data_IF_713883428252
#
_entry.id   IF_713883428252
#
_cell.length_a   1.000
_cell.length_b   1.000
_cell.length_c   1.000
_cell.angle_alpha   90.00
_cell.angle_beta   90.00
_cell.angle_gamma   90.00
#
_symmetry.space_group_name_H-M   'P 1'
#
loop_
_entity.id
_entity.type
_entity.pdbx_description
1 polymer ?
#
# COMPACT_ATOMS: atom_id res chain seq x y z
N UNK A 1 -5.42 -4.70 10.84
CA UNK A 1 -5.39 -4.46 9.49
C UNK A 1 -3.86 -4.33 8.38
N UNK A 2 -4.07 -3.97 7.41
CA UNK A 2 -2.90 -3.78 6.70
C UNK A 2 -2.33 -2.32 6.33
N UNK A 3 -1.35 -1.58 6.33
CA UNK A 3 -0.79 -0.56 6.22
C UNK A 3 0.08 -0.57 4.62
N UNK A 4 -0.31 0.18 4.15
CA UNK A 4 0.40 0.15 2.47
C UNK A 4 0.93 1.53 2.33
N UNK A 5 2.46 1.65 1.88
CA UNK A 5 3.12 2.92 2.07
C UNK A 5 3.89 2.77 0.74
N UNK A 6 4.58 3.95 0.31
CA UNK A 6 5.60 3.56 -0.49
C UNK A 6 6.75 2.93 -0.33
N UNK A 7 7.22 2.10 0.78
CA UNK A 7 8.26 1.77 1.03
C UNK A 7 9.46 1.84 0.95
N UNK A 8 9.94 3.38 0.71
CA UNK A 8 11.29 3.56 0.57
C UNK A 8 11.30 4.69 2.02
N UNK A 9 12.68 4.37 2.63
CA UNK A 9 13.41 4.71 3.53
C UNK A 9 13.35 6.58 3.78
N UNK A 10 12.50 7.24 3.29
CA UNK A 10 11.90 9.18 3.74
C UNK A 10 11.07 8.97 4.07
N UNK A 11 10.46 9.93 4.37
CA UNK A 11 9.66 11.25 4.68
C UNK A 11 8.80 10.15 5.38
N UNK A 12 7.51 10.22 5.41
CA UNK A 12 6.40 9.48 5.95
C UNK A 12 6.69 8.08 5.99
N UNK A 13 7.41 7.23 5.36
CA UNK A 13 7.36 5.87 4.74
C UNK A 13 8.50 5.41 5.92
N UNK A 14 9.05 6.74 6.52
CA UNK A 14 10.20 5.92 7.72
C UNK A 14 9.09 5.79 8.62
N UNK A 15 8.76 7.49 8.91
CA UNK A 15 7.72 6.92 10.47
C UNK A 15 7.04 6.27 10.84
N UNK A 16 6.49 6.02 9.50
CA UNK A 16 5.36 4.63 9.72
C UNK A 16 6.37 3.36 9.98
N UNK A 17 7.33 2.80 9.06
CA UNK A 17 8.45 2.02 9.70
C UNK A 17 8.91 1.87 11.48
N UNK A 18 9.13 3.01 11.88
CA UNK A 18 9.45 3.41 12.99
C UNK A 18 8.68 3.23 13.69
N UNK A 19 6.94 4.17 13.81
CA UNK A 19 5.87 3.39 14.53
C UNK A 19 5.11 1.80 14.70
N UNK A 20 5.30 1.14 13.44
CA UNK A 20 5.07 0.14 13.57
C UNK A 20 5.75 -0.61 14.59
N UNK A 21 6.56 -0.42 15.04
CA UNK A 21 8.08 -1.27 15.67
C UNK A 21 7.51 -1.14 17.05
N UNK A 22 6.85 0.13 17.59
CA UNK A 22 6.60 0.14 18.97
C UNK A 22 4.92 -0.44 19.40
N UNK A 23 4.31 -0.71 18.37
CA UNK A 23 3.53 -2.25 18.57
C UNK A 23 2.94 -2.88 19.85
N UNK A 24 2.46 -2.66 20.65
CA UNK A 24 3.17 -3.68 21.73
C UNK A 24 2.52 -4.99 22.27
N UNK A 25 1.82 -5.16 21.21
CA UNK A 25 1.29 -6.75 20.90
C UNK A 25 2.18 -7.54 19.47
N UNK A 26 3.42 -7.70 20.44
CA UNK A 26 3.98 -8.56 19.36
C UNK A 26 3.59 -10.14 18.76
N UNK A 27 2.56 -10.15 19.74
CA UNK A 27 1.56 -11.99 18.92
C UNK A 27 1.10 -11.70 17.53
N UNK A 28 0.64 -10.39 17.80
CA UNK A 28 -0.10 -9.90 16.10
C UNK A 28 1.19 -8.58 15.55
N UNK A 29 1.77 -8.84 14.56
CA UNK A 29 2.54 -8.41 13.79
C UNK A 29 1.64 -7.74 12.74
N UNK A 30 2.10 -6.31 12.36
CA UNK A 30 1.08 -5.35 11.40
C UNK A 30 1.31 -5.81 9.97
N UNK A 31 1.28 -6.45 9.03
CA UNK A 31 1.20 -6.31 7.74
C UNK A 31 1.75 -4.75 7.12
N UNK A 32 2.86 -4.66 6.70
CA UNK A 32 3.32 -3.06 6.41
C UNK A 32 4.15 -3.22 4.71
N UNK A 33 3.42 -3.00 4.15
CA UNK A 33 3.59 -3.42 2.45
C UNK A 33 4.03 -1.82 1.76
N UNK A 34 4.91 -2.21 1.43
CA UNK A 34 5.31 -0.93 0.83
C UNK A 34 5.35 -1.29 -0.96
N UNK A 35 4.55 -0.34 -1.31
CA UNK A 35 4.17 -0.15 -3.17
C UNK A 35 5.40 1.06 -3.85
N UNK A 36 6.23 0.53 -4.31
CA UNK A 36 7.10 1.66 -5.02
C UNK A 36 7.71 1.45 -6.49
N UNK A 37 7.56 2.50 -7.08
CA UNK A 37 8.35 2.14 -8.55
C UNK A 37 10.21 1.50 -8.32
N UNK A 38 10.35 0.53 -9.11
CA UNK A 38 11.22 -0.35 -9.53
C UNK A 38 12.95 0.78 -9.61
N UNK A 39 12.79 1.66 -10.46
CA UNK A 39 14.16 2.55 -10.89
C UNK A 39 13.79 3.22 -9.88
N UNK A 40 13.20 4.03 -8.68
CA UNK A 40 13.54 4.80 -7.54
C UNK A 40 14.06 3.67 -6.66
N UNK A 41 14.47 2.73 -6.76
CA UNK A 41 15.14 1.73 -5.18
C UNK A 41 16.52 1.93 -5.63
N UNK A 42 17.22 2.18 -4.55
CA UNK A 42 18.51 2.17 -4.56
C UNK A 42 19.12 1.22 -4.36
N UNK A 43 19.95 0.97 -5.76
CA UNK A 43 20.82 -0.40 -5.89
C UNK A 43 19.69 -1.45 -6.51
N UNK A 44 18.62 -0.75 -6.81
CA UNK A 44 17.94 -1.96 -7.68
C UNK A 44 18.51 -3.40 -8.64
N UNK A 45 19.60 -2.50 -9.32
CA UNK A 45 20.01 -4.22 -10.38
C UNK A 45 20.91 -4.93 -9.23
N UNK A 46 21.49 -4.19 -8.19
CA UNK A 46 21.70 -5.78 -7.28
C UNK A 46 21.17 -6.41 -6.87
N UNK A 47 19.65 -6.25 -6.47
CA UNK A 47 18.57 -6.94 -6.38
C UNK A 47 18.01 -7.87 -7.78
N UNK A 48 18.56 -7.67 -8.89
CA UNK A 48 17.86 -8.74 -10.01
C UNK A 48 18.54 -9.99 -9.81
N UNK A 49 18.06 -10.60 -8.97
CA UNK A 49 18.35 -12.03 -8.87
C UNK A 49 17.18 -12.93 -9.13
N UNK A 50 17.44 -14.15 -9.75
CA UNK A 50 16.24 -14.85 -9.81
C UNK A 50 15.81 -16.05 -9.01
N UNK A 51 15.10 -16.37 -7.84
CA UNK A 51 14.84 -17.40 -6.97
C UNK A 51 16.14 -17.42 -5.81
N UNK A 52 16.78 -16.86 -5.48
CA UNK A 52 17.90 -16.27 -4.45
C UNK A 52 17.22 -15.25 -3.47
N UNK A 53 17.62 -15.45 -2.31
CA UNK A 53 18.40 -14.42 -1.08
C UNK A 53 18.96 -13.30 -1.69
N UNK A 54 18.80 -12.49 -1.36
CA UNK A 54 19.39 -11.23 -1.94
C UNK A 54 19.60 -10.44 -0.67
N UNK A 55 21.29 -10.33 0.23
CA UNK A 55 21.04 -9.17 0.99
C UNK A 55 21.51 -7.88 0.63
N UNK A 56 20.42 -6.95 1.28
CA UNK A 56 20.25 -5.76 0.85
C UNK A 56 20.58 -5.01 2.10
N UNK A 57 21.93 -3.70 1.91
CA UNK A 57 22.41 -3.30 2.83
C UNK A 57 22.58 -1.70 2.40
N UNK A 58 21.71 -1.16 1.81
CA UNK A 58 21.90 -0.16 1.41
C UNK A 58 20.92 0.99 2.54
N UNK A 59 22.07 1.79 2.99
CA UNK A 59 21.32 2.97 4.40
C UNK A 59 20.67 3.99 3.57
N UNK A 60 21.65 4.61 2.67
CA UNK A 60 21.57 5.58 2.00
C UNK A 60 21.46 5.58 0.27
N UNK A 61 21.10 6.64 -0.16
CA UNK A 61 21.17 7.21 -1.39
C UNK A 61 22.08 7.98 -2.08
N UNK A 62 22.86 7.90 -2.93
CA UNK A 62 23.97 9.02 -3.35
C UNK A 62 23.23 9.47 -4.47
N UNK A 63 22.18 8.76 -5.19
CA UNK A 63 22.04 9.18 -6.05
C UNK A 63 20.12 10.37 -6.00
N UNK A 64 20.30 11.42 -6.88
CA UNK A 64 18.74 12.00 -6.69
C UNK A 64 18.01 11.34 -7.32
N UNK A 65 16.53 11.18 -6.89
CA UNK A 65 15.31 9.98 -7.53
C UNK A 65 15.71 9.22 -6.95
N UNK A 66 16.51 8.27 -6.48
CA UNK A 66 16.73 7.04 -5.75
C UNK A 66 16.61 7.33 -4.05
N UNK A 67 16.11 5.79 -3.28
CA UNK A 67 15.93 5.87 -1.98
C UNK A 67 15.78 4.67 -1.55
N UNK A 68 16.56 4.28 -0.36
CA UNK A 68 16.40 2.85 -0.01
C UNK A 68 15.74 2.66 0.77
N UNK A 69 15.04 0.84 0.42
CA UNK A 69 13.94 0.41 0.88
C UNK A 69 14.14 0.69 2.75
N UNK A 70 12.92 0.88 3.33
CA UNK A 70 12.74 1.05 4.43
C UNK A 70 12.81 -0.75 5.05
N UNK A 71 13.67 -0.38 5.99
CA UNK A 71 13.78 -1.87 6.78
C UNK A 71 12.77 -2.82 7.56
N UNK A 72 11.97 -2.03 8.13
CA UNK A 72 10.43 -2.16 8.84
C UNK A 72 9.62 -2.98 8.55
N UNK A 73 9.32 -2.57 6.75
CA UNK A 73 7.94 -3.20 5.81
C UNK A 73 8.66 -4.30 5.92
N UNK A 74 7.41 -5.23 5.81
CA UNK A 74 7.48 -7.08 6.02
C UNK A 74 7.08 -7.33 4.59
N UNK A 75 6.42 -6.95 3.14
CA UNK A 75 6.20 -7.09 2.05
C UNK A 75 6.91 -5.83 1.16
N UNK A 76 7.31 -5.93 -0.25
CA UNK A 76 7.54 -4.99 -1.47
C UNK A 76 6.88 -5.32 -2.38
N UNK A 77 6.38 -4.71 -3.03
CA UNK A 77 5.62 -5.08 -4.78
C UNK A 77 6.43 -3.67 -5.02
N UNK A 78 7.03 -3.96 -6.47
CA UNK A 78 7.84 -3.01 -7.08
C UNK A 78 7.40 -3.06 -8.64
N UNK A 79 6.72 -1.65 -9.11
CA UNK A 79 5.69 -1.46 -10.04
C UNK A 79 7.39 -0.82 -11.03
N UNK A 80 7.52 -1.46 -11.95
CA UNK A 80 8.55 -1.20 -13.04
C UNK A 80 7.52 -0.54 -14.32
N UNK A 81 8.42 0.88 -14.73
CA UNK A 81 7.62 1.20 -15.79
C UNK A 81 8.66 1.62 -16.67
N UNK A 82 9.95 0.95 -16.97
CA UNK A 82 11.34 1.00 -17.85
C UNK A 82 11.62 2.68 -17.27
N UNK A 83 11.55 3.28 -16.62
CA UNK A 83 11.99 4.52 -16.00
C UNK A 83 12.97 4.45 -14.89
N UNK A 84 14.12 5.11 -14.80
CA UNK A 84 14.87 5.03 -13.56
C UNK A 84 14.55 6.40 -13.29
N UNK A 85 14.93 6.68 -11.37
CA UNK A 85 14.58 7.53 -10.87
C UNK A 85 13.47 8.39 -10.89
N UNK A 86 12.52 8.09 -11.62
CA UNK A 86 11.24 8.93 -11.68
C UNK A 86 10.16 8.44 -10.53
N UNK A 87 10.09 9.22 -10.22
CA UNK A 87 8.90 8.84 -8.27
C UNK A 87 7.49 8.58 -9.57
N UNK A 88 6.50 8.17 -8.83
CA UNK A 88 5.07 7.91 -9.40
C UNK A 88 4.54 6.81 -10.41
N UNK A 89 4.96 5.64 -10.63
CA UNK A 89 5.01 5.00 -11.88
C UNK A 89 3.89 3.63 -10.72
N UNK A 90 4.08 3.74 -9.67
CA UNK A 90 3.15 3.11 -9.03
C UNK A 90 2.08 3.33 -9.07
N UNK A 91 1.68 4.63 -8.81
CA UNK A 91 -0.05 5.45 -8.49
C UNK A 91 -0.94 4.79 -9.31
N UNK A 92 -1.14 4.15 -10.69
CA UNK A 92 -1.80 3.78 -11.30
C UNK A 92 -2.16 2.38 -10.79
N UNK A 93 -1.35 1.55 -10.50
CA UNK A 93 -1.23 0.09 -10.03
C UNK A 93 -1.77 0.28 -8.71
N UNK A 94 -1.35 0.78 -7.69
CA UNK A 94 -2.08 1.18 -6.08
C UNK A 94 -3.52 1.47 -6.38
N UNK A 95 -3.94 2.18 -7.13
CA UNK A 95 -5.40 2.58 -7.51
C UNK A 95 -6.15 1.41 -7.68
N UNK A 96 -5.54 0.45 -8.85
CA UNK A 96 -6.37 -0.91 -9.23
C UNK A 96 -5.91 -1.61 -7.81
N UNK A 97 -4.93 -1.76 -6.87
CA UNK A 97 -5.01 -2.82 -6.14
C UNK A 97 -6.15 -2.48 -5.16
N UNK A 98 -5.86 -0.85 -4.76
CA UNK A 98 -6.85 -0.67 -3.46
C UNK A 98 -8.57 -0.78 -4.05
N UNK A 99 -8.89 -0.31 -5.27
CA UNK A 99 -10.08 -1.25 -5.81
C UNK A 99 -10.30 -2.67 -5.70
N UNK A 100 -9.28 -3.51 -6.24
CA UNK A 100 -9.53 -4.97 -5.98
C UNK A 100 -9.89 -5.26 -4.45
N UNK A 101 -9.14 -4.84 -3.57
CA UNK A 101 -9.53 -4.87 -2.47
C UNK A 101 -10.61 -4.54 -1.65
N UNK A 102 -11.02 -2.87 -1.83
CA UNK A 102 -12.09 -2.81 -2.10
C UNK A 102 -13.89 -3.76 -2.04
N UNK A 103 -13.40 -4.14 -3.45
CA UNK A 103 -14.54 -4.58 -4.60
C UNK A 103 -15.11 -5.97 -3.88
N UNK A 104 -14.55 -6.43 -3.04
CA UNK A 104 -14.65 -7.87 -2.55
C UNK A 104 -14.54 -8.73 -3.48
N UNK A 105 -13.65 -8.97 -3.88
CA UNK A 105 -12.66 -9.80 -5.00
C UNK A 105 -12.13 -10.63 -3.70
N UNK A 106 -11.41 -10.06 -2.54
CA UNK A 106 -11.19 -10.85 -1.48
C UNK A 106 -11.72 -11.59 -0.39
N UNK A 107 -13.03 -10.92 0.12
CA UNK A 107 -14.01 -11.14 0.47
C UNK A 107 -15.03 -12.96 0.14
N UNK A 108 -14.86 -12.67 -1.22
CA UNK A 108 -15.53 -13.89 -2.21
C UNK A 108 -14.59 -15.08 -2.03
N UNK A 109 -12.86 -14.79 -2.15
CA UNK A 109 -11.95 -16.09 -2.58
C UNK A 109 -11.80 -16.99 -1.01
N UNK A 110 -11.52 -15.71 -0.37
CA UNK A 110 -10.96 -16.42 0.90
C UNK A 110 -11.56 -17.21 1.93
N UNK A 111 -13.45 -17.13 1.81
CA UNK A 111 -14.22 -18.19 2.28
C UNK A 111 -14.62 -19.06 1.74
N UNK A 112 -14.07 -19.26 0.43
CA UNK A 112 -14.23 -20.40 -0.76
C UNK A 112 -13.55 -21.52 -0.27
N UNK A 113 -12.11 -20.85 0.12
CA UNK A 113 -10.80 -21.87 0.43
C UNK A 113 -10.88 -22.79 1.91
N UNK A 114 -11.93 -22.29 2.50
CA UNK A 114 -11.26 -22.56 4.12
C UNK A 114 -12.73 -23.36 4.52
N UNK A 115 -14.37 -23.04 4.07
CA UNK A 115 -15.16 -24.57 4.10
C UNK A 115 -15.37 -25.56 3.19
N UNK A 116 -14.06 -26.33 2.77
CA UNK A 116 -14.68 -27.70 1.79
C UNK A 116 -14.39 -28.61 2.43
N UNK A 117 -14.60 -28.68 3.55
CA UNK A 117 -14.15 -29.77 4.72
C UNK A 117 -15.79 -30.55 5.48
N UNK A 118 -16.55 -30.33 5.04
CA UNK A 118 -18.05 -30.37 5.70
C UNK A 118 -19.68 -31.33 4.57
N UNK A 119 -19.80 -32.13 4.67
CA UNK A 119 -20.85 -32.63 4.10
C UNK A 119 -21.99 -31.79 3.88
N UNK A 120 -22.16 -31.65 2.49
CA UNK A 120 -22.83 -31.06 2.17
C UNK A 120 -24.45 -31.45 2.33
N UNK A 121 -25.50 -31.10 2.93
CA UNK A 121 -26.42 -31.33 2.55
C UNK A 121 -27.78 -30.16 1.89
N UNK A 122 -28.35 -30.83 0.88
CA UNK A 122 -29.03 -29.73 -0.18
C UNK A 122 -30.15 -29.45 0.80
N UNK A 123 -30.67 -28.03 1.06
CA UNK A 123 -31.84 -27.69 0.54
C UNK A 123 -31.72 -26.13 0.12
N UNK A 124 -32.70 -25.83 -0.92
CA UNK A 124 -33.17 -25.23 -1.54
C UNK A 124 -33.61 -23.90 -1.16
N UNK A 125 -32.67 -22.75 -0.48
CA UNK A 125 -33.52 -21.54 -0.79
C UNK A 125 -32.43 -20.70 -2.11
N UNK A 126 -32.81 -19.63 -2.66
CA UNK A 126 -32.23 -18.44 -3.35
C UNK A 126 -31.20 -18.30 -2.99
N UNK A 127 -29.65 -18.37 -3.21
CA UNK A 127 -28.83 -17.95 -2.77
C UNK A 127 -28.81 -16.32 -3.24
N UNK A 128 -28.64 -15.58 -2.72
CA UNK A 128 -28.48 -14.24 -2.76
C UNK A 128 -26.61 -14.24 -3.22
N UNK A 129 -26.44 -13.38 -4.21
CA UNK A 129 -24.93 -13.14 -4.53
C UNK A 129 -24.43 -12.95 -3.23
N UNK A 130 -23.43 -13.74 -2.63
CA UNK A 130 -22.25 -13.80 -1.73
C UNK A 130 -22.19 -12.40 -1.68
N UNK A 131 -22.60 -12.37 -0.32
CA UNK A 131 -22.74 -11.32 0.95
C UNK A 131 -21.50 -11.40 1.99
N UNK A 132 -20.37 -11.29 0.92
CA UNK A 132 -19.08 -10.61 1.53
C UNK A 132 -18.78 -9.82 1.71
N UNK A 133 -19.19 -8.43 3.02
CA UNK A 133 -18.99 -7.67 3.10
C UNK A 133 -17.53 -7.07 2.39
N UNK A 134 -17.38 -5.46 1.87
CA UNK A 134 -16.32 -5.18 0.75
C UNK A 134 -15.33 -5.06 2.06
N UNK A 135 -14.28 -5.00 2.06
CA UNK A 135 -13.17 -4.60 2.99
C UNK A 135 -12.62 -3.39 2.97
N UNK A 136 -12.94 -2.33 3.89
CA UNK A 136 -12.71 -0.97 4.34
C UNK A 136 -11.76 -0.30 3.74
N UNK A 137 -11.69 0.33 2.85
CA UNK A 137 -9.87 1.06 2.83
C UNK A 137 -10.49 2.40 2.78
N UNK A 138 -9.19 3.31 3.28
CA UNK A 138 -9.33 4.49 4.34
C UNK A 138 -7.85 5.04 3.72
N UNK A 139 -7.61 6.00 3.19
CA UNK A 139 -6.57 7.00 2.92
C UNK A 139 -6.06 7.71 4.10
N UNK A 140 -4.80 7.87 4.24
CA UNK A 140 -4.20 8.65 5.81
C UNK A 140 -3.54 10.08 4.78
N UNK A 141 -3.29 10.88 4.72
CA UNK A 141 -2.59 12.10 4.39
C UNK A 141 -1.56 12.70 5.10
N UNK A 142 -0.74 12.77 4.87
CA UNK A 142 0.33 13.57 6.09
C UNK A 142 1.15 14.27 5.46
N UNK A 143 1.32 15.53 5.19
CA UNK A 143 1.96 16.31 4.16
C UNK A 143 1.64 15.76 2.59
N UNK A 144 2.80 15.72 1.96
CA UNK A 144 2.87 15.26 0.48
C UNK A 144 3.33 16.39 -0.70
N UNK A 145 3.46 15.65 -1.53
CA UNK A 145 3.75 16.53 -3.17
C UNK A 145 3.10 16.48 -4.22
N UNK A 146 3.37 17.21 -5.66
CA UNK A 146 2.50 16.76 -6.67
C UNK A 146 2.24 15.23 -7.20
N UNK A 147 3.12 14.07 -6.88
CA UNK A 147 2.65 12.90 -6.45
C UNK A 147 1.31 12.21 -5.83
N UNK A 148 1.47 12.89 -4.10
CA UNK A 148 0.38 13.16 -3.28
C UNK A 148 -1.22 13.34 -3.59
N UNK A 149 -1.02 14.42 -4.60
CA UNK A 149 -2.39 14.82 -5.21
C UNK A 149 -2.89 13.92 -6.22
N UNK A 150 -2.19 13.44 -7.06
CA UNK A 150 -2.76 12.62 -8.35
C UNK A 150 -3.04 10.91 -7.35
N UNK A 151 -2.16 11.16 -6.01
CA UNK A 151 -2.64 9.68 -5.35
C UNK A 151 -3.67 9.78 -4.67
N UNK A 152 -4.32 11.16 -4.06
CA UNK A 152 -5.55 11.48 -3.76
C UNK A 152 -6.54 11.57 -4.49
N UNK A 153 -6.22 12.20 -5.66
CA UNK A 153 -7.54 12.12 -7.00
C UNK A 153 -8.03 10.48 -7.76
N UNK A 154 -7.09 9.58 -7.76
CA UNK A 154 -7.09 8.31 -7.91
C UNK A 154 -7.72 7.40 -6.71
N UNK A 155 -7.36 7.47 -5.62
CA UNK A 155 -7.98 7.24 -4.70
C UNK A 155 -10.06 7.62 -4.50
N UNK A 156 -9.48 8.96 -4.44
CA UNK A 156 -10.79 9.68 -3.71
C UNK A 156 -11.86 9.74 -4.88
N UNK A 157 -11.38 10.37 -5.66
CA UNK A 157 -12.25 10.24 -7.22
C UNK A 157 -12.41 9.07 -7.60
N UNK A 158 -11.42 8.26 -8.17
CA UNK A 158 -11.92 7.39 -9.31
C UNK A 158 -12.08 5.52 -8.26
N UNK A 159 -11.48 5.68 -6.78
CA UNK A 159 -12.06 4.16 -6.33
C UNK A 159 -13.37 4.63 -5.38
N UNK A 160 -13.66 5.95 -4.53
CA UNK A 160 -14.75 6.48 -3.68
C UNK A 160 -14.12 6.38 -2.75
N UNK A 161 -12.44 5.65 -1.91
CA UNK A 161 -11.82 5.97 -0.96
C UNK A 161 -11.87 7.33 -0.29
N UNK A 162 -12.67 7.02 0.90
CA UNK A 162 -12.27 7.93 1.93
C UNK A 162 -10.94 8.35 2.96
N UNK A 163 -11.17 9.65 2.23
CA UNK A 163 -9.61 9.70 2.51
C UNK A 163 -9.55 10.84 3.94
N UNK A 164 -8.52 10.82 4.86
CA UNK A 164 -8.35 11.80 6.01
C UNK A 164 -6.97 12.93 6.06
N UNK A 165 -6.93 14.19 5.42
CA UNK A 165 -6.11 14.87 6.19
C UNK A 165 -5.91 15.46 7.23
N UNK A 166 -4.83 15.25 7.66
CA UNK A 166 -3.62 15.99 9.02
C UNK A 166 -3.80 17.31 8.71
N UNK A 167 -4.42 18.95 9.07
CA UNK A 167 -4.32 19.82 9.12
C UNK A 167 -3.00 19.85 9.78
N UNK A 168 -2.08 21.27 9.40
CA UNK A 168 -0.76 21.64 10.02
C UNK A 168 0.48 20.40 10.15
N UNK A 169 0.15 19.77 9.14
CA UNK A 169 1.26 19.09 8.81
C UNK A 169 2.26 19.61 7.14
N UNK A 170 1.74 20.44 6.38
CA UNK A 170 2.16 21.36 5.67
C UNK A 170 1.97 20.50 4.14
N UNK A 171 2.90 21.07 3.10
CA UNK A 171 2.36 20.95 1.77
C UNK A 171 1.19 20.87 1.42
N UNK A 172 0.93 20.19 0.42
CA UNK A 172 -0.94 19.72 -0.41
C UNK A 172 -1.53 19.29 0.85
N UNK A 173 -1.39 18.66 2.17
CA UNK A 173 -2.28 18.27 3.04
C UNK A 173 -2.74 19.54 3.65
N UNK A 174 -2.40 20.35 4.00
CA UNK A 174 -2.85 21.52 4.30
C UNK A 174 -3.39 22.48 3.48
N UNK A 175 -3.02 22.09 2.10
CA UNK A 175 -4.23 22.37 0.58
C UNK A 175 -5.49 22.35 0.59
N UNK A 176 -5.13 20.62 0.78
CA UNK A 176 -6.32 19.87 1.42
C UNK A 176 -7.22 19.58 2.19
N UNK A 177 -6.79 20.02 3.43
CA UNK A 177 -7.25 20.36 4.74
C UNK A 177 -8.31 21.79 4.61
N UNK A 178 -7.98 22.87 4.11
CA UNK A 178 -8.20 24.32 3.56
C UNK A 178 -9.16 24.38 2.97
N UNK A 179 -9.52 23.31 1.60
CA UNK A 179 -10.14 23.19 0.61
C UNK A 179 -11.60 22.44 1.08
N UNK A 180 -11.40 21.80 2.76
CA UNK A 180 -12.49 20.72 3.20
C UNK A 180 -13.32 21.82 4.34
N UNK A 181 -13.03 22.68 4.30
CA UNK A 181 -13.35 24.02 5.59
C UNK A 181 -14.48 24.81 4.76
#
# INVERSE_FOLDING_TARGET
AWIITGGMNTGIMKLVGEIVQINPDRSRPIPLIGIGTWGCVSGFKDLEVEGANVNYAKARSDRKGEAPLEPNHTNFIFVDNGLERTYGGEIAFRAKLEQAISGGFFSSKVLSNTYSSGPSLSGTSSLRPDNSDPVPVVLLVIEGGPNTVRTVKEAVVGNSIPAVFLEGTGRCCDLFAKACQ
#
